data_IF_883857018284
#
_entry.id   IF_883857018284
#
_cell.length_a   1.000
_cell.length_b   1.000
_cell.length_c   1.000
_cell.angle_alpha   90.00
_cell.angle_beta   90.00
_cell.angle_gamma   90.00
#
_symmetry.space_group_name_H-M   'P 1'
#
loop_
_entity.id
_entity.type
_entity.pdbx_description
1 polymer ?
#
# COMPACT_ATOMS: atom_id res chain seq x y z
N UNK A 1 15.41 3.87 23.64
CA UNK A 1 14.41 4.55 23.00
C UNK A 1 13.15 4.44 23.48
N UNK A 2 12.00 5.24 22.62
CA UNK A 2 10.55 4.90 23.15
C UNK A 2 10.19 4.00 21.63
N UNK A 3 8.87 3.37 22.05
CA UNK A 3 8.26 2.27 21.44
C UNK A 3 6.94 1.95 21.78
N UNK A 4 5.91 1.33 20.93
CA UNK A 4 4.72 0.49 21.14
C UNK A 4 4.85 -1.18 21.21
N UNK A 5 5.05 -1.55 22.12
CA UNK A 5 5.71 -3.11 21.93
C UNK A 5 4.45 -3.83 22.39
N UNK A 6 4.41 -5.14 21.57
CA UNK A 6 3.23 -6.23 21.61
C UNK A 6 4.13 -7.39 21.90
N UNK A 7 3.65 -7.85 23.60
CA UNK A 7 4.28 -9.05 23.95
C UNK A 7 4.16 -10.50 23.14
N UNK A 8 2.98 -10.29 22.45
CA UNK A 8 2.35 -11.89 21.93
C UNK A 8 1.48 -11.37 20.91
N UNK A 9 1.07 -12.62 20.28
CA UNK A 9 -0.18 -12.36 19.29
C UNK A 9 -1.75 -12.08 20.49
N UNK A 10 -2.71 -11.57 19.53
CA UNK A 10 -3.46 -11.02 21.02
C UNK A 10 -3.69 -10.40 22.33
N UNK A 11 -2.37 -9.99 22.05
CA UNK A 11 -2.10 -9.06 23.18
C UNK A 11 -2.26 -7.67 23.18
N UNK A 12 -2.18 -6.52 24.03
CA UNK A 12 -1.98 -5.12 23.81
C UNK A 12 -0.87 -4.60 23.95
N UNK A 13 -1.00 -3.51 23.01
CA UNK A 13 -0.22 -2.46 23.00
C UNK A 13 0.20 -1.99 23.80
N UNK A 14 1.50 -1.33 24.48
CA UNK A 14 1.78 -0.50 25.62
C UNK A 14 2.72 0.05 25.39
N UNK A 15 2.94 1.44 25.66
CA UNK A 15 4.28 2.19 25.39
C UNK A 15 5.65 1.62 26.42
N UNK A 16 6.54 1.75 26.02
CA UNK A 16 7.80 1.26 26.10
C UNK A 16 8.99 2.31 26.34
N UNK A 17 9.87 2.64 26.87
CA UNK A 17 11.07 3.38 26.84
C UNK A 17 12.64 3.12 26.94
N UNK A 18 12.22 1.82 27.39
CA UNK A 18 14.10 0.85 27.19
C UNK A 18 14.33 0.14 25.93
N UNK A 19 13.30 0.52 24.60
CA UNK A 19 14.12 -0.32 23.32
C UNK A 19 15.28 -0.06 22.96
N UNK A 20 16.21 -0.73 22.54
CA UNK A 20 17.24 -0.26 22.27
C UNK A 20 17.35 0.21 20.89
N UNK A 21 18.38 0.94 20.32
CA UNK A 21 18.13 1.79 19.37
C UNK A 21 19.38 0.58 17.94
N UNK A 22 18.25 0.41 16.58
CA UNK A 22 18.74 -0.29 16.03
C UNK A 22 20.07 -0.34 14.89
N UNK A 23 20.80 -0.87 14.78
CA UNK A 23 21.86 -0.73 14.46
C UNK A 23 21.50 -1.23 12.74
N UNK A 24 22.17 -0.36 11.70
CA UNK A 24 21.98 -0.65 10.39
C UNK A 24 22.94 -1.68 9.51
N UNK A 25 22.39 -2.78 9.22
CA UNK A 25 23.43 -3.89 8.24
C UNK A 25 23.29 -3.48 6.78
N UNK A 26 24.02 -3.82 6.37
CA UNK A 26 24.12 -4.19 5.04
C UNK A 26 23.20 -3.65 3.96
N UNK A 27 23.46 -2.40 3.00
CA UNK A 27 22.13 -1.79 2.41
C UNK A 27 20.57 -1.70 3.46
N UNK A 28 21.10 -1.15 4.73
CA UNK A 28 19.87 -0.61 5.46
C UNK A 28 20.34 0.91 5.93
N UNK A 29 19.26 1.52 5.89
CA UNK A 29 19.68 2.89 6.61
C UNK A 29 18.88 2.82 7.86
N UNK A 30 19.48 3.60 9.37
CA UNK A 30 18.68 4.05 10.15
C UNK A 30 17.81 4.82 9.83
N UNK A 31 16.34 5.43 10.08
CA UNK A 31 15.52 6.45 10.31
C UNK A 31 15.26 6.95 11.47
N UNK A 32 15.39 8.07 11.61
CA UNK A 32 14.77 8.97 12.71
C UNK A 32 13.16 8.97 12.59
N UNK A 33 12.21 8.52 13.27
CA UNK A 33 10.64 8.37 12.68
C UNK A 33 10.01 9.78 12.93
N UNK A 34 9.93 10.71 12.34
CA UNK A 34 9.02 11.54 12.69
C UNK A 34 7.60 11.23 11.98
N UNK A 35 6.85 11.30 11.51
CA UNK A 35 6.05 10.78 11.40
C UNK A 35 5.15 9.04 11.00
N UNK A 36 4.53 8.36 11.49
CA UNK A 36 4.29 7.02 11.40
C UNK A 36 2.99 7.53 11.11
N UNK A 37 2.09 5.92 10.03
CA UNK A 37 0.83 5.95 9.86
C UNK A 37 0.26 4.51 9.85
N UNK A 38 -0.78 4.11 10.26
CA UNK A 38 -1.46 3.21 10.88
C UNK A 38 -2.25 2.31 9.40
N UNK A 39 -1.80 0.96 9.04
CA UNK A 39 -2.39 0.18 8.47
C UNK A 39 -3.39 -0.52 8.74
N UNK A 40 -4.35 -2.06 7.95
CA UNK A 40 -4.79 -2.97 8.80
C UNK A 40 -3.83 -3.89 9.15
N UNK A 41 -3.20 -3.99 8.60
CA UNK A 41 -2.08 -5.50 8.82
C UNK A 41 -1.62 -4.82 9.88
N UNK A 42 -1.13 -4.00 10.67
CA UNK A 42 -0.90 -4.09 12.07
C UNK A 42 -1.69 -4.62 13.05
N UNK A 43 -3.14 -4.15 13.00
CA UNK A 43 -4.35 -5.10 13.55
C UNK A 43 -4.42 -6.30 13.10
N UNK A 44 -4.08 -7.08 11.92
CA UNK A 44 -4.24 -8.69 11.61
C UNK A 44 -2.65 -9.14 12.13
N UNK A 45 -1.74 -8.47 11.48
CA UNK A 45 -0.15 -9.23 13.02
C UNK A 45 -0.90 -9.23 14.12
N UNK A 46 -1.43 -7.91 15.24
CA UNK A 46 -1.73 -8.29 16.59
C UNK A 46 -2.59 -9.70 16.96
N UNK A 47 -3.70 -9.63 15.56
CA UNK A 47 -4.71 -10.67 16.30
C UNK A 47 -4.43 -11.83 16.30
N UNK A 48 -3.36 -12.16 15.06
CA UNK A 48 -3.28 -13.55 14.27
C UNK A 48 -1.52 -14.17 14.64
N UNK A 49 -0.98 -13.54 15.06
CA UNK A 49 0.83 -13.20 14.94
C UNK A 49 1.24 -13.47 13.76
N UNK A 50 0.28 -13.92 12.62
CA UNK A 50 1.14 -14.25 11.25
C UNK A 50 1.79 -12.80 10.74
N UNK A 51 3.01 -12.90 9.91
CA UNK A 51 4.28 -12.25 9.90
C UNK A 51 4.88 -11.83 10.38
N UNK A 52 4.78 -12.20 11.88
CA UNK A 52 5.73 -11.54 12.97
C UNK A 52 6.86 -12.20 13.21
N UNK A 53 8.31 -12.58 13.12
CA UNK A 53 9.13 -13.28 13.22
C UNK A 53 9.69 -13.41 14.67
N UNK A 54 9.37 -12.32 15.28
CA UNK A 54 10.35 -12.62 16.93
C UNK A 54 9.07 -12.00 17.84
N UNK A 55 9.30 -12.15 18.70
CA UNK A 55 8.08 -12.10 20.06
C UNK A 55 8.67 -12.13 21.23
N UNK A 56 8.93 -10.19 21.75
CA UNK A 56 7.97 -9.17 21.67
C UNK A 56 8.53 -8.47 20.53
N UNK A 57 7.59 -7.51 20.12
CA UNK A 57 7.34 -6.92 18.84
C UNK A 57 7.00 -5.44 18.77
N UNK A 58 7.73 -4.69 18.51
CA UNK A 58 7.23 -3.29 17.64
C UNK A 58 6.56 -3.59 16.31
N UNK A 59 5.21 -3.04 16.24
CA UNK A 59 4.76 -3.09 14.73
C UNK A 59 4.96 -1.84 14.21
N UNK A 60 4.05 -1.73 13.01
CA UNK A 60 3.92 -0.37 12.05
C UNK A 60 5.47 -0.26 10.98
N UNK A 61 4.05 -0.10 9.55
CA UNK A 61 5.05 -0.31 8.49
C UNK A 61 5.34 0.76 7.32
N UNK A 62 4.37 1.83 7.81
CA UNK A 62 4.41 3.12 6.98
C UNK A 62 5.32 4.40 8.24
N UNK A 63 6.07 4.98 7.46
CA UNK A 63 6.70 6.29 8.09
C UNK A 63 7.20 6.65 7.00
N UNK A 64 7.99 8.33 7.36
CA UNK A 64 8.62 9.39 7.06
C UNK A 64 9.55 9.57 8.11
N UNK A 65 10.97 10.15 7.60
CA UNK A 65 11.48 10.60 8.87
C UNK A 65 13.09 11.00 7.72
N UNK A 66 13.95 11.00 8.89
CA UNK A 66 15.43 11.54 8.67
C UNK A 66 16.45 10.64 8.66
N UNK A 67 17.25 10.32 7.55
CA UNK A 67 18.34 9.35 7.52
C UNK A 67 19.23 9.69 8.97
N UNK A 68 19.77 8.71 9.59
CA UNK A 68 20.65 9.58 10.70
C UNK A 68 22.00 8.16 11.03
N UNK A 69 21.74 7.41 10.26
CA UNK A 69 22.87 6.17 9.90
C UNK A 69 23.30 5.39 8.35
N UNK A 70 24.10 5.23 7.87
CA UNK A 70 23.80 4.12 6.86
C UNK A 70 24.27 3.06 6.64
N UNK A 71 24.00 2.22 6.49
CA UNK A 71 24.90 0.98 6.79
C UNK A 71 26.13 0.82 5.53
N UNK A 72 26.43 -0.25 5.45
CA UNK A 72 27.42 -1.06 4.41
C UNK A 72 26.89 -0.94 3.19
N UNK A 73 27.51 -0.33 1.83
CA UNK A 73 26.78 -1.06 0.62
C UNK A 73 25.32 0.24 0.33
N UNK A 74 24.94 1.09 1.15
CA UNK A 74 24.24 2.04 0.56
C UNK A 74 24.99 3.04 -0.32
N UNK A 75 23.99 3.33 -1.29
CA UNK A 75 24.69 3.87 -2.18
C UNK A 75 23.43 5.39 -2.19
N UNK A 76 22.52 5.48 -2.29
CA UNK A 76 21.09 6.16 -2.58
C UNK A 76 21.00 7.00 -1.59
N UNK A 77 21.21 7.11 -0.49
CA UNK A 77 21.06 7.51 0.56
C UNK A 77 22.33 7.94 1.54
N UNK A 78 22.21 9.59 2.04
CA UNK A 78 23.05 9.83 2.75
C UNK A 78 22.88 10.12 4.37
N UNK A 79 22.92 10.42 5.87
CA UNK A 79 22.85 11.08 7.01
C UNK A 79 22.32 12.80 6.57
N UNK A 80 21.16 12.95 6.83
CA UNK A 80 20.31 14.02 6.94
C UNK A 80 18.77 14.02 5.50
N UNK A 81 19.35 13.19 5.01
CA UNK A 81 18.01 13.10 3.69
C UNK A 81 16.64 12.34 4.50
N UNK A 82 15.92 13.33 4.04
CA UNK A 82 14.55 13.20 4.30
C UNK A 82 13.85 11.92 3.30
N UNK A 83 13.40 10.65 4.27
CA UNK A 83 12.88 9.93 3.43
C UNK A 83 11.45 9.09 4.13
N UNK A 84 11.02 8.45 2.94
CA UNK A 84 9.85 7.75 3.47
C UNK A 84 9.66 6.22 2.94
N UNK A 85 8.39 5.30 3.31
CA UNK A 85 8.13 4.34 2.41
C UNK A 85 7.64 3.73 3.74
N UNK A 86 7.76 2.13 2.77
CA UNK A 86 7.00 0.66 3.40
C UNK A 86 8.60 0.00 4.27
N UNK A 87 8.33 -0.30 5.29
CA UNK A 87 9.48 -1.41 6.03
C UNK A 87 9.29 -2.60 6.00
N UNK A 88 10.07 -3.80 6.33
CA UNK A 88 9.65 -5.21 6.41
C UNK A 88 8.73 -5.54 7.56
N UNK A 89 7.84 -6.06 6.91
CA UNK A 89 6.58 -6.49 8.05
C UNK A 89 6.57 -7.32 9.19
N UNK A 90 6.57 -6.93 10.52
CA UNK A 90 6.91 -8.09 11.63
C UNK A 90 8.03 -8.83 11.76
N UNK A 91 9.09 -7.53 11.66
CA UNK A 91 10.34 -7.79 11.77
C UNK A 91 11.17 -6.72 12.56
N UNK A 92 11.66 -7.38 14.21
CA UNK A 92 12.11 -6.37 15.00
C UNK A 92 13.32 -5.40 14.01
N UNK A 93 13.44 -4.24 14.76
CA UNK A 93 13.97 -2.93 14.31
C UNK A 93 13.66 -2.45 13.19
N UNK A 94 12.74 -3.22 12.25
CA UNK A 94 12.06 -2.01 10.74
C UNK A 94 10.93 -1.49 11.08
N UNK A 95 10.05 -1.91 12.60
CA UNK A 95 9.29 -1.49 12.72
C UNK A 95 8.98 0.03 12.87
N UNK A 96 8.14 0.52 12.40
CA UNK A 96 7.71 2.09 12.68
C UNK A 96 7.05 2.39 14.21
N UNK A 97 6.88 1.90 15.20
CA UNK A 97 5.42 2.49 16.00
C UNK A 97 7.03 2.39 17.01
N UNK A 98 7.94 3.29 16.86
CA UNK A 98 8.87 3.80 17.86
C UNK A 98 10.06 4.60 16.95
N UNK A 99 11.17 5.25 17.92
CA UNK A 99 11.57 6.71 17.55
C UNK A 99 12.58 6.56 16.56
N UNK A 100 13.20 5.33 16.17
CA UNK A 100 14.51 4.91 15.57
C UNK A 100 13.92 3.51 14.12
N UNK A 101 14.45 3.38 13.28
CA UNK A 101 13.57 2.27 12.52
C UNK A 101 14.60 1.99 11.46
N UNK A 102 14.62 0.40 11.16
CA UNK A 102 15.37 0.48 10.12
C UNK A 102 14.62 0.51 8.52
N UNK A 103 15.05 0.71 7.69
CA UNK A 103 14.77 0.40 6.03
C UNK A 103 15.58 -0.22 5.20
N UNK A 104 15.31 -0.75 4.41
CA UNK A 104 16.41 -1.42 3.14
C UNK A 104 16.18 -0.01 1.90
N UNK A 105 17.31 -0.24 1.88
CA UNK A 105 17.45 1.48 0.89
C UNK A 105 16.60 1.01 -0.39
N UNK A 106 16.54 -0.27 -0.62
CA UNK A 106 15.70 -0.55 -2.32
C UNK A 106 14.12 -0.23 -1.47
N UNK A 107 13.63 -0.31 -0.57
CA UNK A 107 12.05 0.05 -0.36
C UNK A 107 12.04 1.34 0.11
N UNK A 108 13.09 2.32 0.43
CA UNK A 108 13.28 3.74 0.82
C UNK A 108 13.06 4.58 -0.42
N UNK A 109 12.09 5.59 -0.03
CA UNK A 109 11.78 6.76 -1.26
C UNK A 109 12.09 7.69 -1.05
N UNK A 110 12.74 8.77 -1.42
CA UNK A 110 13.23 10.49 -1.05
C UNK A 110 12.39 11.41 -0.80
N UNK A 111 12.03 11.81 -0.08
CA UNK A 111 11.21 12.63 0.09
C UNK A 111 10.59 13.99 -0.88
N UNK A 112 10.05 13.96 -1.78
CA UNK A 112 9.83 15.37 -2.73
C UNK A 112 9.89 16.57 -1.75
N UNK A 113 10.36 17.68 -2.40
CA UNK A 113 10.44 18.77 -1.82
C UNK A 113 8.92 19.33 -1.28
N UNK A 114 8.12 19.34 -2.28
CA UNK A 114 6.70 19.49 -1.92
C UNK A 114 5.67 19.00 -1.53
N UNK A 115 6.25 17.64 -0.90
CA UNK A 115 5.54 16.94 0.21
C UNK A 115 5.55 17.25 1.20
N UNK A 116 4.88 17.45 2.10
CA UNK A 116 4.99 17.38 3.81
C UNK A 116 5.25 16.12 4.58
N UNK A 117 5.83 15.88 5.73
CA UNK A 117 6.14 14.44 6.41
C UNK A 117 4.76 13.69 6.65
N UNK A 118 3.62 14.39 6.99
CA UNK A 118 2.85 13.61 6.88
C UNK A 118 1.83 13.14 6.15
N UNK A 119 2.20 13.94 4.48
CA UNK A 119 1.79 13.29 3.25
C UNK A 119 2.72 12.36 3.13
N UNK A 120 3.96 12.40 3.16
CA UNK A 120 5.07 11.32 2.89
C UNK A 120 4.48 10.09 3.66
N UNK A 121 4.31 10.07 5.19
CA UNK A 121 3.79 8.55 5.54
C UNK A 121 2.59 7.95 5.10
N UNK A 122 2.09 8.78 3.95
CA UNK A 122 0.57 7.99 3.86
C UNK A 122 1.09 7.21 2.44
N UNK A 123 2.27 7.07 2.05
CA UNK A 123 2.25 6.50 0.68
C UNK A 123 3.06 5.08 1.06
N UNK A 124 3.95 4.60 1.45
CA UNK A 124 4.95 3.35 1.62
C UNK A 124 4.08 2.34 1.06
N UNK A 125 3.35 1.67 1.64
CA UNK A 125 2.98 0.47 1.42
C UNK A 125 1.74 0.69 0.86
N UNK A 126 0.83 1.14 0.75
CA UNK A 126 -0.13 1.65 0.03
C UNK A 126 -0.24 1.78 -1.75
N UNK A 127 0.81 2.63 -1.72
CA UNK A 127 1.63 2.86 -3.11
C UNK A 127 2.47 1.43 -3.93
N UNK A 128 3.08 1.05 -2.63
CA UNK A 128 4.37 -0.28 -2.99
C UNK A 128 2.66 -1.63 -3.90
N UNK A 129 1.48 -1.77 -2.82
CA UNK A 129 0.96 -2.93 -2.93
C UNK A 129 0.29 -2.72 -4.14
N UNK A 130 -0.49 -1.21 -4.72
CA UNK A 130 -0.91 -1.39 -5.96
C UNK A 130 0.06 -1.05 -6.73
N UNK A 131 1.24 -0.75 -6.92
CA UNK A 131 2.04 -1.10 -7.89
C UNK A 131 2.68 -2.55 -8.01
N UNK A 132 2.63 -3.46 -7.19
CA UNK A 132 2.82 -4.41 -7.43
C UNK A 132 1.48 -5.68 -7.75
N UNK A 133 0.09 -4.59 -7.50
CA UNK A 133 -1.03 -5.51 -8.02
C UNK A 133 -1.24 -4.90 -9.39
N UNK A 134 -1.27 -3.62 -9.83
CA UNK A 134 -1.45 -3.27 -11.15
C UNK A 134 -0.20 -3.34 -12.19
N UNK A 135 0.86 -3.17 -11.70
CA UNK A 135 1.88 -2.85 -12.94
C UNK A 135 2.38 -4.27 -13.11
N UNK A 136 2.58 -5.14 -11.87
CA UNK A 136 2.92 -6.40 -12.15
C UNK A 136 2.02 -7.77 -11.93
N UNK A 137 1.39 -7.28 -11.13
CA UNK A 137 -0.16 -8.37 -11.56
C UNK A 137 -1.20 -8.17 -12.53
N UNK A 138 -1.52 -7.12 -12.74
CA UNK A 138 -2.51 -6.91 -14.15
C UNK A 138 -1.59 -6.18 -15.03
N UNK A 139 -0.57 -6.20 -15.18
CA UNK A 139 -0.09 -6.27 -16.18
C UNK A 139 0.17 -4.94 -17.12
N UNK A 140 -0.39 -3.86 -16.40
CA UNK A 140 -0.23 -2.34 -16.90
C UNK A 140 1.32 -1.86 -16.95
N UNK A 141 1.06 -1.54 -17.98
CA UNK A 141 2.69 -0.74 -18.44
C UNK A 141 2.58 0.37 -17.88
N UNK A 142 4.07 0.30 -16.68
CA UNK A 142 4.55 2.01 -15.89
C UNK A 142 4.44 2.62 -16.89
N UNK A 143 4.09 3.89 -17.21
CA UNK A 143 4.13 4.80 -18.35
C UNK A 143 3.02 5.54 -18.63
N UNK A 144 3.48 7.13 -18.27
CA UNK A 144 2.66 8.26 -18.59
C UNK A 144 1.95 8.16 -19.51
N UNK A 145 0.44 8.17 -19.86
CA UNK A 145 0.22 8.10 -20.50
C UNK A 145 -1.53 9.05 -20.69
N UNK A 146 -1.99 10.13 -21.41
CA UNK A 146 -3.32 10.03 -21.28
C UNK A 146 -4.60 9.04 -21.89
N UNK A 147 -5.36 9.44 -20.89
CA UNK A 147 -6.44 8.77 -21.61
C UNK A 147 -7.44 8.87 -22.12
N UNK A 148 -8.04 8.22 -23.36
CA UNK A 148 -9.16 8.97 -24.18
C UNK A 148 -10.57 7.99 -23.85
N UNK A 149 -11.63 8.81 -24.40
CA UNK A 149 -12.99 7.93 -24.22
C UNK A 149 -12.57 6.20 -25.15
N UNK A 150 -11.78 6.27 -25.66
CA UNK A 150 -12.08 4.73 -26.55
C UNK A 150 -11.15 4.19 -25.43
N UNK A 151 -10.01 4.94 -24.51
CA UNK A 151 -9.06 3.76 -23.36
C UNK A 151 -9.74 2.91 -23.19
N UNK A 152 -9.59 1.20 -22.68
CA UNK A 152 -9.79 0.34 -21.79
C UNK A 152 -9.74 0.95 -20.60
N UNK A 153 -10.85 0.26 -19.94
CA UNK A 153 -10.93 0.19 -18.46
C UNK A 153 -10.21 -0.70 -17.30
N UNK A 154 -9.70 0.47 -16.52
CA UNK A 154 -9.08 -1.12 -15.01
C UNK A 154 -10.56 -0.42 -14.12
N UNK A 155 -10.40 -1.84 -13.82
CA UNK A 155 -11.64 -1.88 -12.52
C UNK A 155 -10.90 -2.09 -11.58
N UNK A 156 -10.98 -1.44 -10.47
CA UNK A 156 -9.98 -1.28 -9.06
C UNK A 156 -11.68 -1.55 -8.08
N UNK A 157 -11.36 -2.70 -7.05
CA UNK A 157 -12.11 -2.93 -6.46
C UNK A 157 -11.75 -2.73 -4.62
N UNK A 158 -12.46 -1.72 -3.93
CA UNK A 158 -11.58 -1.34 -2.68
C UNK A 158 -11.08 0.08 -2.92
N UNK A 159 -11.39 1.01 -4.30
CA UNK A 159 -10.91 1.84 -4.83
C UNK A 159 -11.14 2.88 -3.66
N UNK A 160 -11.83 2.92 -2.31
CA UNK A 160 -11.39 4.29 -1.28
C UNK A 160 -10.50 4.09 -0.36
N UNK A 161 -9.72 2.82 -0.14
CA UNK A 161 -8.43 2.08 0.73
C UNK A 161 -7.44 2.41 0.23
N UNK A 162 -6.46 2.80 1.10
CA UNK A 162 -5.12 3.48 0.67
C UNK A 162 -4.54 2.93 -0.67
N UNK A 163 -4.43 1.32 -0.98
CA UNK A 163 -3.78 0.78 -2.00
C UNK A 163 -4.88 1.08 -3.26
N UNK A 164 -6.22 1.23 -3.01
CA UNK A 164 -7.15 1.62 -4.36
C UNK A 164 -7.25 2.91 -4.38
N UNK A 165 -7.01 3.91 -3.91
CA UNK A 165 -6.69 5.33 -4.09
C UNK A 165 -5.57 5.41 -5.01
N UNK A 166 -4.31 4.51 -4.67
CA UNK A 166 -3.00 4.58 -5.74
C UNK A 166 -3.02 3.63 -7.06
N UNK A 167 -4.15 2.42 -7.01
CA UNK A 167 -4.46 1.90 -7.72
C UNK A 167 -5.09 2.51 -8.65
N UNK A 168 -5.90 3.22 -8.65
CA UNK A 168 -6.73 4.35 -9.18
C UNK A 168 -5.78 5.47 -9.85
N UNK A 169 -4.85 6.25 -8.82
CA UNK A 169 -3.76 6.98 -9.51
C UNK A 169 -3.32 6.82 -10.96
N UNK A 170 -2.74 5.10 -10.25
CA UNK A 170 -2.03 4.31 -11.32
C UNK A 170 -2.65 4.30 -12.72
N UNK A 171 -3.53 3.33 -12.39
CA UNK A 171 -4.58 3.02 -13.53
C UNK A 171 -4.93 4.91 -14.10
N UNK A 172 -5.29 5.62 -13.81
CA UNK A 172 -5.22 6.99 -15.27
C UNK A 172 -4.07 7.35 -15.29
N UNK A 173 -3.00 7.12 -14.71
CA UNK A 173 -1.95 8.06 -15.19
C UNK A 173 -1.02 6.98 -16.06
N UNK A 174 -1.80 5.85 -16.11
CA UNK A 174 -1.14 4.55 -17.51
C UNK A 174 -2.28 4.49 -18.47
N UNK A 175 -3.18 5.34 -18.54
CA UNK A 175 -3.79 6.30 -19.93
C UNK A 175 -5.11 4.77 -19.72
N UNK A 176 -5.40 4.65 -18.32
CA UNK A 176 -7.11 3.59 -18.60
C UNK A 176 -8.15 4.85 -17.80
N UNK A 177 -8.85 4.57 -18.37
CA UNK A 177 -10.14 4.66 -17.83
C UNK A 177 -10.29 3.87 -16.44
N UNK A 178 -10.98 4.26 -15.42
CA UNK A 178 -10.77 3.87 -13.57
C UNK A 178 -11.82 3.94 -13.35
N UNK A 179 -12.41 2.58 -13.35
CA UNK A 179 -14.13 2.06 -12.49
C UNK A 179 -13.28 1.48 -11.35
N UNK A 180 -14.15 2.22 -9.97
CA UNK A 180 -13.75 2.04 -8.29
C UNK A 180 -14.97 1.21 -8.12
N UNK A 181 -14.81 0.59 -6.91
CA UNK A 181 -15.58 0.28 -6.16
C UNK A 181 -15.55 0.72 -4.68
N UNK A 182 -16.46 1.19 -4.08
CA UNK A 182 -16.60 2.03 -2.79
C UNK A 182 -17.66 2.09 -2.07
N UNK A 183 -17.92 2.02 -0.64
CA UNK A 183 -19.41 2.69 -0.13
C UNK A 183 -19.62 4.28 -1.07
N UNK A 184 -20.85 4.21 -0.86
CA UNK A 184 -21.46 5.82 -1.74
C UNK A 184 -20.74 6.73 -1.09
N UNK A 185 -20.48 6.85 0.68
CA UNK A 185 -20.19 7.86 1.15
C UNK A 185 -18.45 8.21 0.72
N UNK A 186 -18.04 7.21 0.48
CA UNK A 186 -16.23 7.34 0.02
C UNK A 186 -16.36 7.45 -1.53
N UNK A 187 -17.70 7.79 -2.35
CA UNK A 187 -17.67 7.95 -3.78
C UNK A 187 -16.38 9.12 -4.14
N UNK A 188 -16.56 10.21 -3.65
CA UNK A 188 -16.31 11.08 -3.86
C UNK A 188 -14.48 11.72 -3.68
N UNK A 189 -13.79 10.90 -2.74
CA UNK A 189 -12.80 10.35 -2.68
C UNK A 189 -12.12 9.38 -3.73
N UNK A 190 -13.17 8.62 -4.19
CA UNK A 190 -12.43 7.52 -5.28
C UNK A 190 -12.26 8.44 -6.28
N UNK A 191 -13.48 9.22 -6.88
CA UNK A 191 -12.91 10.31 -8.14
C UNK A 191 -12.19 11.32 -7.44
N UNK A 192 -11.68 11.92 -6.75
CA UNK A 192 -10.51 12.64 -5.96
C UNK A 192 -9.30 12.00 -6.49
N UNK A 193 -9.16 10.56 -6.66
CA UNK A 193 -7.83 9.92 -6.52
C UNK A 193 -7.97 9.66 -8.33
N UNK A 194 -8.72 9.97 -9.35
CA UNK A 194 -9.22 9.54 -10.83
C UNK A 194 -9.69 8.98 -11.28
N UNK A 195 -10.81 7.75 -10.51
CA UNK A 195 -11.96 7.40 -11.12
C UNK A 195 -12.92 7.97 -12.12
N UNK A 196 -12.84 7.81 -13.00
CA UNK A 196 -13.79 8.29 -13.80
C UNK A 196 -15.13 8.03 -13.41
N UNK A 197 -15.76 6.94 -13.23
CA UNK A 197 -16.68 6.56 -11.84
C UNK A 197 -16.85 5.32 -11.09
N UNK A 198 -17.71 5.17 -10.25
CA UNK A 198 -17.92 4.61 -9.46
C UNK A 198 -18.71 3.54 -8.80
N UNK A 199 -18.91 2.45 -8.18
CA UNK A 199 -20.15 2.24 -7.84
C UNK A 199 -20.17 1.09 -6.66
N UNK A 200 -21.41 0.79 -6.00
CA UNK A 200 -21.21 0.26 -4.84
C UNK A 200 -20.91 -0.99 -4.35
N UNK A 201 -19.96 -1.27 -3.59
CA UNK A 201 -19.73 -2.57 -3.39
C UNK A 201 -20.37 -3.57 -2.60
N UNK A 202 -21.37 -2.82 -1.81
CA UNK A 202 -22.39 -3.90 -1.00
C UNK A 202 -23.41 -4.05 -1.53
N UNK A 203 -23.60 -3.32 -2.66
CA UNK A 203 -24.89 -4.70 -3.94
C UNK A 203 -24.25 -6.15 -4.34
N UNK A 204 -25.15 -6.67 -4.55
CA UNK A 204 -24.81 -8.39 -4.71
C UNK A 204 -24.34 -8.52 -5.86
N UNK A 205 -23.86 -9.22 -6.05
CA UNK A 205 -22.67 -9.94 -7.04
C UNK A 205 -22.95 -9.18 -8.40
N UNK A 206 -24.21 -10.01 -8.74
CA UNK A 206 -25.08 -9.85 -10.02
C UNK A 206 -25.36 -8.30 -10.38
N UNK A 207 -25.93 -7.53 -8.99
CA UNK A 207 -25.85 -5.87 -9.56
C UNK A 207 -24.68 -5.27 -9.92
N UNK A 208 -23.32 -5.60 -8.99
CA UNK A 208 -22.22 -5.13 -9.33
C UNK A 208 -22.22 -5.41 -10.57
N UNK A 209 -21.81 -6.78 -11.00
CA UNK A 209 -22.23 -7.12 -12.50
C UNK A 209 -22.98 -6.08 -13.63
N UNK A 210 -24.00 -6.14 -13.47
CA UNK A 210 -24.59 -5.24 -13.89
C UNK A 210 -24.42 -3.83 -14.04
N UNK A 211 -24.01 -3.07 -13.01
CA UNK A 211 -23.41 -1.84 -13.17
C UNK A 211 -22.06 -1.42 -13.78
N UNK A 212 -20.52 -2.55 -13.70
CA UNK A 212 -19.29 -2.78 -14.66
C UNK A 212 -19.80 -2.89 -16.22
N UNK A 213 -20.96 -3.77 -16.53
CA UNK A 213 -21.00 -3.55 -17.81
C UNK A 213 -22.17 -2.76 -18.23
N UNK A 214 -22.93 -2.00 -17.52
CA UNK A 214 -23.42 -0.89 -18.05
C UNK A 214 -22.34 0.43 -18.53
N UNK A 215 -21.37 0.15 -17.71
CA UNK A 215 -20.26 1.86 -17.15
C UNK A 215 -19.91 1.49 -18.33
N UNK A 216 -18.76 -0.14 -18.74
CA UNK A 216 -18.02 -0.48 -19.45
C UNK A 216 -17.54 -0.77 -20.80
N UNK A 217 -19.53 -0.87 -20.74
CA UNK A 217 -19.51 -1.66 -21.86
C UNK A 217 -18.70 -2.87 -21.93
N UNK A 218 -17.71 -3.77 -21.24
CA UNK A 218 -17.48 -4.53 -21.43
C UNK A 218 -16.06 -4.38 -22.16
N UNK A 219 -15.32 -2.84 -22.11
CA UNK A 219 -13.95 -2.72 -22.70
C UNK A 219 -13.06 -2.58 -21.81
N UNK A 220 -12.83 -3.79 -21.24
CA UNK A 220 -11.63 -3.93 -20.30
C UNK A 220 -11.14 -5.57 -20.34
N UNK A 221 -9.82 -5.81 -19.58
CA UNK A 221 -9.42 -6.78 -19.76
C UNK A 221 -8.37 -7.55 -17.98
N UNK A 222 -8.79 -6.24 -17.47
CA UNK A 222 -7.87 -5.98 -15.85
C UNK A 222 -8.47 -5.79 -15.15
N UNK A 223 -8.61 -6.43 -13.83
CA UNK A 223 -9.16 -5.83 -12.72
C UNK A 223 -8.29 -6.02 -11.57
N UNK A 224 -8.38 -4.82 -10.58
CA UNK A 224 -7.07 -5.19 -9.15
C UNK A 224 -8.04 -4.89 -8.07
N UNK A 225 -8.36 -6.24 -7.40
CA UNK A 225 -8.90 -5.88 -6.14
C UNK A 225 -8.44 -5.59 -4.68
N UNK A 226 -8.04 -4.33 -4.22
CA UNK A 226 -7.19 -4.02 -3.38
C UNK A 226 -7.89 -4.29 -1.92
N UNK A 227 -9.09 -4.96 -2.11
CA UNK A 227 -9.58 -5.08 -0.83
C UNK A 227 -9.77 -6.32 -0.01
N UNK A 228 -8.86 -7.49 -1.03
CA UNK A 228 -9.20 -8.31 -1.04
C UNK A 228 -10.37 -9.55 -0.58
N UNK A 229 -11.79 -8.43 -0.65
CA UNK A 229 -12.79 -9.09 -0.36
C UNK A 229 -13.77 -8.85 -1.79
N UNK A 230 -13.08 -8.60 -3.15
CA UNK A 230 -13.75 -8.45 -4.23
C UNK A 230 -13.67 -9.73 -5.36
N UNK A 231 -12.87 -10.75 -5.07
CA UNK A 231 -12.36 -11.85 -5.69
C UNK A 231 -13.44 -12.50 -6.45
N UNK A 232 -14.64 -12.79 -5.83
CA UNK A 232 -15.84 -13.24 -7.27
C UNK A 232 -15.91 -12.16 -7.95
N UNK A 233 -16.59 -10.97 -7.82
CA UNK A 233 -16.98 -10.16 -8.09
C UNK A 233 -15.74 -9.57 -9.72
N UNK A 234 -14.57 -9.81 -9.05
CA UNK A 234 -13.73 -9.68 -10.43
C UNK A 234 -13.26 -10.99 -11.18
N UNK A 235 -13.40 -11.98 -10.62
CA UNK A 235 -13.33 -12.70 -11.47
C UNK A 235 -14.40 -13.22 -12.19
N UNK A 236 -15.89 -12.78 -12.06
CA UNK A 236 -17.11 -13.16 -12.90
C UNK A 236 -17.22 -12.09 -13.89
N UNK A 237 -16.49 -10.83 -13.27
CA UNK A 237 -16.21 -10.00 -14.49
C UNK A 237 -15.49 -10.04 -15.24
N UNK A 238 -14.58 -10.63 -15.24
CA UNK A 238 -13.33 -11.16 -16.55
C UNK A 238 -13.94 -12.53 -16.84
N UNK A 239 -14.42 -13.02 -16.44
CA UNK A 239 -15.16 -14.07 -17.43
C UNK A 239 -16.34 -13.78 -18.11
N UNK A 240 -17.01 -13.44 -17.52
CA UNK A 240 -18.60 -13.07 -18.35
C UNK A 240 -19.11 -11.64 -19.04
N UNK A 241 -18.49 -10.77 -18.89
CA UNK A 241 -18.34 -9.02 -19.23
C UNK A 241 -17.42 -8.95 -20.00
N UNK A 242 -15.77 -9.11 -19.81
CA UNK A 242 -14.54 -8.23 -20.23
C UNK A 242 -14.11 -8.16 -21.79
N UNK A 243 -13.75 -7.78 -22.81
CA UNK A 243 -13.55 -7.91 -23.72
C UNK A 243 -12.60 -9.58 -23.76
N UNK A 244 -13.81 -10.61 -24.69
CA UNK A 244 -13.46 -11.64 -25.12
C UNK A 244 -12.30 -12.25 -26.11
N UNK A 245 -11.94 -10.78 -27.14
CA UNK A 245 -11.00 -10.56 -27.94
C UNK A 245 -9.87 -11.19 -27.60
N UNK A 246 -9.36 -10.36 -26.32
CA UNK A 246 -8.20 -10.04 -25.37
C UNK A 246 -7.70 -11.80 -25.14
N UNK A 247 -6.40 -12.02 -25.87
CA UNK A 247 -5.67 -13.38 -25.15
C UNK A 247 -5.83 -13.85 -23.99
N UNK A 248 -5.26 -13.07 -22.74
CA UNK A 248 -5.34 -13.17 -21.39
C UNK A 248 -6.27 -12.06 -21.07
N UNK A 249 -7.14 -12.26 -19.90
CA UNK A 249 -7.62 -11.63 -18.75
C UNK A 249 -6.56 -11.37 -17.76
N UNK A 250 -6.47 -10.45 -16.80
CA UNK A 250 -5.67 -10.06 -15.57
C UNK A 250 -6.81 -9.58 -14.55
N UNK A 251 -6.68 -10.58 -13.50
CA UNK A 251 -7.44 -10.28 -12.16
C UNK A 251 -5.85 -10.48 -11.00
N UNK A 252 -5.82 -9.75 -10.12
CA UNK A 252 -5.03 -9.78 -9.09
C UNK A 252 -5.15 -8.92 -8.38
N UNK A 253 -4.77 -9.58 -6.71
CA UNK A 253 -5.53 -9.52 -5.44
C UNK A 253 -4.84 -9.03 -4.69
N UNK A 254 -4.71 -8.35 -3.68
CA UNK A 254 -4.22 -8.49 -2.73
C UNK A 254 -4.49 -9.64 -1.55
N UNK A 255 -5.79 -10.30 -1.72
CA UNK A 255 -6.03 -11.91 -0.97
C UNK A 255 -4.84 -12.57 -1.33
N UNK A 256 -3.52 -13.18 -0.28
CA UNK A 256 -2.93 -13.95 -0.93
C UNK A 256 -3.07 -15.14 0.68
N UNK A 257 -4.19 -15.42 1.07
CA UNK A 257 -4.42 -16.48 1.80
C UNK A 257 -5.27 -17.20 1.81
N UNK A 258 -6.27 -17.23 0.24
CA UNK A 258 -7.40 -17.74 -0.47
C UNK A 258 -6.81 -18.29 -1.60
N UNK A 259 -6.62 -19.51 -2.11
CA UNK A 259 -6.26 -19.98 -3.35
C UNK A 259 -6.96 -19.95 -4.74
N UNK A 260 -6.30 -19.40 -5.77
CA UNK A 260 -7.45 -18.68 -6.95
C UNK A 260 -7.53 -20.36 -7.93
N UNK A 261 -8.77 -20.65 -8.08
CA UNK A 261 -8.93 -21.81 -9.21
C UNK A 261 -8.40 -21.38 -10.39
N UNK A 262 -7.34 -22.45 -10.89
CA UNK A 262 -6.95 -21.82 -12.44
C UNK A 262 -8.46 -21.73 -13.20
N UNK A 263 -8.44 -20.67 -14.55
CA UNK A 263 -9.63 -20.60 -15.54
C UNK A 263 -8.93 -20.27 -16.65
N UNK A 264 -9.20 -20.82 -17.74
CA UNK A 264 -8.94 -20.72 -19.31
C UNK A 264 -8.63 -18.94 -19.32
N UNK A 265 -8.01 -18.81 -19.74
CA UNK A 265 -7.65 -17.31 -20.60
C UNK A 265 -7.72 -16.01 -19.34
N UNK A 266 -7.81 -16.17 -17.81
CA UNK A 266 -7.40 -15.92 -17.16
C UNK A 266 -6.51 -15.86 -16.24
N UNK A 267 -5.21 -14.91 -16.20
CA UNK A 267 -4.23 -14.95 -15.78
C UNK A 267 -4.14 -14.14 -14.15
N UNK A 268 -3.77 -14.61 -13.02
CA UNK A 268 -3.89 -14.57 -11.48
C UNK A 268 -2.87 -14.13 -10.92
N UNK A 269 -3.03 -12.84 -9.81
CA UNK A 269 -1.79 -12.62 -9.47
C UNK A 269 -2.20 -12.59 -8.06
N UNK A 270 -1.45 -12.85 -7.16
CA UNK A 270 -1.76 -12.70 -5.87
C UNK A 270 -0.73 -11.97 -4.71
N UNK A 271 -0.83 -10.17 -4.67
CA UNK A 271 0.31 -9.74 -4.28
C UNK A 271 0.44 -10.29 -2.51
N UNK A 272 1.56 -10.61 -2.39
CA UNK A 272 1.89 -11.02 -0.97
C UNK A 272 2.76 -10.27 -0.20
N UNK A 273 2.07 -9.19 0.39
CA UNK A 273 2.46 -8.06 1.32
C UNK A 273 3.73 -8.88 2.32
N UNK A 274 3.51 -9.50 3.05
CA UNK A 274 4.30 -10.70 3.97
C UNK A 274 6.10 -10.72 3.41
N UNK A 275 5.84 -10.44 2.07
CA UNK A 275 7.57 -11.03 1.02
C UNK A 275 7.97 -9.31 0.78
N UNK A 276 7.62 -8.35 1.01
CA UNK A 276 8.07 -7.17 0.04
C UNK A 276 9.22 -7.25 1.73
N UNK A 277 10.74 -6.75 1.45
CA UNK A 277 11.58 -6.73 1.93
C UNK A 277 12.11 -7.76 2.55
N UNK A 278 11.96 -8.86 2.58
CA UNK A 278 12.43 -10.26 2.98
C UNK A 278 13.29 -10.73 2.03
N UNK A 279 13.64 -12.06 2.52
CA UNK A 279 15.14 -12.46 1.84
C UNK A 279 14.80 -13.85 2.17
N UNK A 280 15.77 -14.79 1.42
CA UNK A 280 15.91 -16.11 1.17
C UNK A 280 15.22 -17.30 0.86
N UNK A 281 14.17 -16.62 -0.14
CA UNK A 281 12.93 -17.21 -0.95
C UNK A 281 13.38 -16.37 -2.46
N UNK A 282 12.96 -17.52 -3.38
CA UNK A 282 13.28 -16.93 -4.73
C UNK A 282 11.90 -16.13 -5.29
N UNK A 283 11.04 -16.24 -4.25
CA UNK A 283 10.07 -15.10 -4.33
C UNK A 283 9.84 -13.97 -3.68
N UNK A 284 10.37 -13.72 -2.33
CA UNK A 284 11.05 -12.32 -1.86
C UNK A 284 11.63 -11.42 -2.56
N UNK A 285 12.89 -12.55 -2.80
CA UNK A 285 13.84 -11.63 -4.09
C UNK A 285 13.19 -11.34 -5.39
N UNK A 286 12.58 -12.04 -5.85
CA UNK A 286 11.44 -11.31 -7.28
C UNK A 286 10.65 -10.11 -6.67
N UNK A 287 10.07 -10.19 -6.07
CA UNK A 287 9.22 -8.97 -5.20
C UNK A 287 10.07 -7.50 -5.03
N UNK A 288 11.26 -7.98 -4.65
CA UNK A 288 11.84 -7.21 -3.98
C UNK A 288 12.88 -6.18 -5.35
N UNK A 289 13.09 -7.03 -6.46
CA UNK A 289 13.39 -6.87 -7.82
C UNK A 289 12.47 -6.02 -8.48
N UNK A 290 11.48 -6.36 -8.27
CA UNK A 290 10.17 -5.85 -9.04
C UNK A 290 10.09 -4.41 -8.33
N UNK A 291 10.24 -4.23 -6.89
CA UNK A 291 9.48 -3.00 -6.35
C UNK A 291 10.75 -2.04 -6.96
N UNK A 292 12.34 -2.97 -6.51
CA UNK A 292 13.30 -1.57 -6.92
C UNK A 292 13.74 -1.15 -8.63
N UNK A 293 12.81 -2.00 -9.61
CA UNK A 293 12.64 -1.65 -10.82
C UNK A 293 11.41 -0.22 -10.78
N UNK A 294 10.55 -0.35 -10.03
CA UNK A 294 9.64 0.62 -10.05
C UNK A 294 9.77 2.20 -9.32
N UNK A 295 10.92 1.93 -8.24
CA UNK A 295 10.75 3.25 -7.66
C UNK A 295 11.15 4.01 -8.10
N UNK A 296 12.20 3.97 -8.83
CA UNK A 296 12.44 5.50 -9.63
C UNK A 296 11.93 6.14 -10.51
N UNK A 297 11.24 5.57 -11.10
CA UNK A 297 9.85 6.00 -11.67
C UNK A 297 8.48 6.34 -11.42
N UNK A 298 8.34 5.62 -9.56
CA UNK A 298 6.99 6.44 -9.08
C UNK A 298 8.03 7.54 -8.08
N UNK A 299 9.02 7.65 -8.11
CA UNK A 299 9.63 8.76 -7.10
C UNK A 299 9.76 10.11 -8.75
N UNK A 300 9.92 10.18 -9.57
CA UNK A 300 9.50 10.72 -10.61
C UNK A 300 7.99 11.36 -10.63
N UNK A 301 7.80 10.62 -10.58
CA UNK A 301 5.79 11.21 -10.58
C UNK A 301 5.06 11.54 -9.65
N UNK A 302 5.82 11.37 -8.44
CA UNK A 302 5.77 12.12 -7.02
C UNK A 302 6.20 13.03 -7.14
N UNK A 303 7.51 13.37 -7.58
CA UNK A 303 8.40 14.94 -8.09
C UNK A 303 7.45 15.68 -8.50
N UNK A 304 7.11 14.92 -9.83
CA UNK A 304 6.11 15.67 -10.98
C UNK A 304 4.75 16.04 -9.82
N UNK A 305 4.47 15.64 -9.32
CA UNK A 305 3.15 15.70 -8.45
C UNK A 305 1.62 14.67 -9.22
N UNK A 306 2.44 14.16 -10.69
CA UNK A 306 1.86 13.21 -10.88
C UNK A 306 1.09 11.68 -10.22
N UNK A 307 1.40 11.34 -9.41
CA UNK A 307 0.98 11.05 -8.11
C UNK A 307 1.29 11.57 -6.87
N UNK A 308 -0.26 11.78 -6.39
CA UNK A 308 -0.14 12.44 -4.82
C UNK A 308 -0.55 11.99 -3.64
N UNK A 309 0.06 12.24 -2.63
CA UNK A 309 0.06 11.75 -1.29
C UNK A 309 -1.47 11.26 -0.78
N UNK A 310 -1.93 10.57 0.05
CA UNK A 310 -3.39 10.80 0.47
C UNK A 310 -4.00 11.56 1.31
N UNK A 311 -4.78 11.85 1.25
CA UNK A 311 -5.71 12.86 2.26
C UNK A 311 -5.27 12.14 3.59
N UNK A 312 -5.20 12.73 4.86
CA UNK A 312 -4.91 12.05 6.24
C UNK A 312 -5.46 12.72 7.37
N UNK A 313 -5.53 12.30 8.48
CA UNK A 313 -5.97 13.03 10.13
C UNK A 313 -5.26 12.54 10.66
N UNK A 314 -4.29 13.81 11.23
CA UNK A 314 -3.47 14.04 12.26
C UNK A 314 -4.24 12.97 13.79
N UNK A 315 -4.03 12.13 14.30
CA UNK A 315 -4.21 11.63 15.56
C UNK A 315 -3.44 12.14 16.72
N UNK A 316 -3.94 12.47 17.46
CA UNK A 316 -3.28 13.46 18.76
C UNK A 316 -1.69 14.35 18.67
N UNK A 317 -1.25 14.43 19.74
CA UNK A 317 -0.18 15.55 19.68
C UNK A 317 1.13 14.60 19.02
N UNK A 318 2.22 15.42 19.70
CA UNK A 318 3.33 14.66 19.54
C UNK A 318 3.99 13.80 20.42
N UNK A 319 4.60 12.75 19.93
CA UNK A 319 5.12 11.63 20.44
C UNK A 319 4.27 10.30 20.37
N UNK A 320 5.32 9.30 20.78
CA UNK A 320 5.30 7.82 20.28
C UNK A 320 4.16 7.17 20.94
N UNK A 321 3.50 8.21 22.10
CA UNK A 321 2.44 7.47 23.02
C UNK A 321 1.25 7.51 22.33
N UNK A 322 1.10 8.01 21.33
CA UNK A 322 -0.27 9.21 20.68
C UNK A 322 -0.82 7.77 19.45
N UNK A 323 0.33 7.03 19.23
CA UNK A 323 0.31 5.81 18.77
C UNK A 323 -1.38 5.26 19.05
N UNK A 324 -0.99 4.66 20.20
CA UNK A 324 -2.16 4.11 20.99
C UNK A 324 -3.74 4.50 20.82
N UNK A 325 -3.76 5.45 20.90
CA UNK A 325 -5.26 6.61 20.59
C UNK A 325 -5.25 6.29 18.74
N UNK A 326 -4.40 6.05 18.24
CA UNK A 326 -4.34 6.11 16.37
C UNK A 326 -4.42 4.11 16.36
N UNK A 327 -4.27 3.53 16.63
CA UNK A 327 -4.64 1.82 16.42
C UNK A 327 -6.26 2.02 17.10
N UNK A 328 -6.44 2.77 18.09
CA UNK A 328 -8.12 2.44 18.92
C UNK A 328 -8.98 3.30 17.89
N UNK A 329 -8.30 4.51 17.33
CA UNK A 329 -9.59 5.05 16.77
C UNK A 329 -9.69 4.32 15.13
N UNK A 330 -8.56 3.96 14.84
CA UNK A 330 -8.61 2.84 13.49
C UNK A 330 -9.86 2.07 13.59
N UNK A 331 -10.08 1.57 14.63
CA UNK A 331 -10.77 0.04 14.60
C UNK A 331 -12.72 0.87 14.40
N UNK A 332 -12.41 2.16 14.31
CA UNK A 332 -14.19 3.19 14.25
C UNK A 332 -13.70 4.09 12.73
N UNK A 333 -12.56 4.12 12.52
CA UNK A 333 -12.50 4.86 11.16
C UNK A 333 -12.58 4.35 9.62
N UNK A 334 -13.86 4.86 9.53
CA UNK A 334 -14.59 4.39 7.79
C UNK A 334 -13.89 6.19 6.85
N UNK A 335 -13.02 6.94 6.93
CA UNK A 335 -13.50 8.04 5.98
C UNK A 335 -12.56 7.84 4.86
N UNK A 336 -11.65 7.08 4.56
CA UNK A 336 -11.21 6.14 3.65
C UNK A 336 -9.92 7.50 3.06
N UNK A 337 -9.51 8.25 4.35
CA UNK A 337 -8.18 8.97 4.43
C UNK A 337 -6.93 8.18 6.00
N UNK A 338 -6.21 8.31 5.39
CA UNK A 338 -4.76 7.73 5.98
C UNK A 338 -4.82 8.20 7.61
N UNK A 339 -4.75 7.20 8.53
CA UNK A 339 -4.33 7.94 10.30
C UNK A 339 -2.80 7.95 10.31
N UNK A 340 -2.05 9.17 10.66
CA UNK A 340 -1.02 9.32 10.82
C UNK A 340 -1.03 10.34 11.89
N UNK A 341 0.58 9.74 12.64
CA UNK A 341 0.76 10.17 14.11
C UNK A 341 2.36 10.57 14.07
N UNK A 342 2.22 11.92 14.45
CA UNK A 342 3.55 12.88 14.58
C UNK A 342 4.24 12.09 15.91
N UNK A 343 5.51 11.41 15.59
CA UNK A 343 6.20 11.18 17.03
C UNK A 343 7.18 12.20 17.26
N UNK A 344 8.21 12.92 16.52
CA UNK A 344 8.59 13.83 16.53
C UNK A 344 8.73 15.16 15.89
N UNK A 345 9.34 16.64 16.57
CA UNK A 345 9.14 17.83 15.58
C UNK A 345 10.32 17.28 14.47
N UNK A 346 9.91 18.44 13.38
CA UNK A 346 10.95 18.18 12.26
C UNK A 346 12.81 18.88 12.52
#
# INVERSE_FOLDING_TARGET
>A
MKGILLDNAGGDFHLVDTLEEPTPGRNQILVKSLVTAINPVEGFMQGTGQLVTAWPIVLGCDASGTVVEVGEGVTKFNNGDAVFGCTVLGTPGHSTFQEYFLMNENLAFKKPEGVTTEQAATIGAGLLTAALGVIIGAKVELKSQESTTESPWLIVLGAAGSVGQFAVQLGKLCGYRVLGSSSPSNTEIVKAAGAEAAFDYKLIVNEQLATIKQITNGNFSRVFDASAMGTETGIEALLQLADQSAPVRYFSTTNDWAPIEPRDGLATHQVELGQIGRSGTEKAEQINKDIASMIPKLEEYLEAGLLRPLEYVQVGDVGVGEILKALEAFNNHRSGKKLVVRLAEN
#
